data_IF_477829056016
#
_entry.id   IF_477829056016
#
_cell.length_a   1.000
_cell.length_b   1.000
_cell.length_c   1.000
_cell.angle_alpha   90.00
_cell.angle_beta   90.00
_cell.angle_gamma   90.00
#
_symmetry.space_group_name_H-M   'P 1'
#
loop_
_entity.id
_entity.type
_entity.pdbx_description
1 polymer ?
#
# COMPACT_ATOMS: atom_id res chain seq x y z
N UNK A 1 -4.28 -14.72 -38.53
CA UNK A 1 -4.73 -14.06 -37.07
C UNK A 1 -5.76 -14.79 -36.34
N UNK A 2 -5.95 -15.60 -36.58
CA UNK A 2 -7.18 -16.70 -35.80
C UNK A 2 -5.77 -18.05 -35.15
N UNK A 3 -4.65 -18.28 -35.72
CA UNK A 3 -3.25 -18.72 -34.83
C UNK A 3 -3.25 -18.41 -33.33
N UNK A 4 -3.18 -16.75 -33.73
CA UNK A 4 -2.56 -15.92 -32.51
C UNK A 4 -3.21 -15.77 -31.55
N UNK A 5 -4.70 -15.05 -32.12
CA UNK A 5 -6.32 -15.44 -30.64
C UNK A 5 -6.02 -16.34 -30.09
N UNK A 6 -6.28 -17.91 -31.11
CA UNK A 6 -6.09 -19.20 -29.87
C UNK A 6 -5.33 -19.79 -29.64
N UNK A 7 -3.94 -18.90 -29.40
CA UNK A 7 -2.63 -19.19 -28.76
C UNK A 7 -2.09 -20.31 -29.10
N UNK A 8 -2.53 -20.94 -30.23
CA UNK A 8 -2.35 -22.34 -30.61
C UNK A 8 -0.30 -22.55 -30.39
N UNK A 9 0.24 -21.91 -30.49
CA UNK A 9 1.78 -21.49 -30.36
C UNK A 9 2.24 -21.54 -28.96
N UNK A 10 1.55 -21.50 -28.48
CA UNK A 10 1.41 -21.08 -26.74
C UNK A 10 3.00 -19.99 -26.56
N UNK A 11 2.58 -18.74 -27.69
CA UNK A 11 3.27 -17.90 -27.63
C UNK A 11 2.74 -16.56 -26.94
N UNK A 12 3.53 -15.96 -26.22
CA UNK A 12 2.87 -14.91 -25.34
C UNK A 12 3.06 -15.02 -23.78
N UNK A 13 1.72 -14.30 -23.30
CA UNK A 13 1.63 -14.13 -21.55
C UNK A 13 0.65 -15.41 -20.98
N UNK A 14 0.09 -16.24 -22.17
CA UNK A 14 -1.51 -16.77 -21.86
C UNK A 14 -0.60 -18.27 -22.01
N UNK A 15 -1.36 -19.65 -21.37
CA UNK A 15 -0.85 -20.87 -21.76
C UNK A 15 -2.21 -21.87 -22.26
N UNK A 16 -3.63 -20.78 -22.14
CA UNK A 16 -4.40 -21.06 -22.67
C UNK A 16 -5.65 -20.64 -22.11
N UNK A 17 -7.17 -20.99 -22.30
CA UNK A 17 -8.21 -20.91 -21.71
C UNK A 17 -8.97 -21.95 -20.81
N UNK A 18 -9.28 -21.65 -19.57
CA UNK A 18 -10.09 -22.13 -18.72
C UNK A 18 -11.29 -22.02 -18.95
N UNK A 19 -12.46 -22.82 -18.95
CA UNK A 19 -13.64 -22.44 -18.58
C UNK A 19 -14.18 -21.09 -19.18
N UNK A 20 -13.26 -20.73 -20.12
CA UNK A 20 -13.92 -19.26 -20.64
C UNK A 20 -12.65 -18.11 -19.93
N UNK A 21 -12.28 -18.42 -19.40
CA UNK A 21 -10.90 -17.51 -18.48
C UNK A 21 -9.74 -17.51 -19.03
N UNK A 22 -9.12 -16.44 -18.95
CA UNK A 22 -7.61 -16.70 -19.51
C UNK A 22 -6.59 -17.37 -18.22
N UNK A 23 -5.94 -18.47 -18.83
CA UNK A 23 -5.08 -18.82 -18.16
C UNK A 23 -3.57 -18.27 -18.36
N UNK A 24 -2.66 -17.95 -17.13
CA UNK A 24 -1.55 -17.07 -17.66
C UNK A 24 -0.47 -18.44 -17.60
N UNK A 25 0.49 -18.46 -18.76
CA UNK A 25 1.88 -19.18 -18.49
C UNK A 25 2.32 -18.84 -16.56
N UNK A 26 2.66 -17.98 -16.27
CA UNK A 26 2.98 -17.62 -15.19
C UNK A 26 1.94 -16.61 -13.88
N UNK A 27 2.22 -16.91 -12.46
CA UNK A 27 1.84 -16.11 -11.80
C UNK A 27 1.89 -15.20 -12.12
N UNK A 28 2.82 -14.24 -12.40
CA UNK A 28 3.41 -12.96 -12.21
C UNK A 28 2.84 -12.16 -13.47
N UNK A 29 2.23 -13.27 -14.77
CA UNK A 29 1.74 -11.83 -15.04
C UNK A 29 0.15 -11.72 -15.30
N UNK A 30 -0.57 -12.50 -14.93
CA UNK A 30 -1.40 -12.46 -13.88
C UNK A 30 -1.51 -11.52 -12.92
N UNK A 31 -0.58 -10.93 -11.90
CA UNK A 31 -0.14 -10.45 -10.46
C UNK A 31 -0.21 -8.97 -11.82
N UNK A 32 0.95 -8.78 -12.35
CA UNK A 32 1.10 -7.86 -13.56
C UNK A 32 -0.38 -6.98 -14.09
N UNK A 33 -1.18 -8.19 -14.48
CA UNK A 33 -2.30 -7.56 -15.21
C UNK A 33 -3.51 -6.87 -14.20
N UNK A 34 -3.56 -7.71 -12.96
CA UNK A 34 -4.41 -7.20 -12.05
C UNK A 34 -3.95 -5.80 -11.52
N UNK A 35 -2.83 -6.16 -10.99
CA UNK A 35 -2.31 -4.35 -10.73
C UNK A 35 -2.19 -3.50 -11.79
N UNK A 36 -2.02 -3.61 -12.94
CA UNK A 36 -2.42 -2.45 -14.18
C UNK A 36 -3.90 -2.46 -14.11
N UNK A 37 -5.07 -3.08 -13.98
CA UNK A 37 -6.26 -2.67 -13.90
C UNK A 37 -6.61 -1.96 -12.89
N UNK A 38 -6.50 -2.46 -11.71
CA UNK A 38 -6.43 -1.70 -10.47
C UNK A 38 -5.92 -0.27 -10.62
N UNK A 39 -4.74 0.17 -10.82
CA UNK A 39 -4.21 1.04 -11.19
C UNK A 39 -4.83 2.13 -12.09
N UNK A 40 -5.46 1.74 -13.48
CA UNK A 40 -6.69 2.34 -14.21
C UNK A 40 -8.24 2.21 -13.73
N UNK A 41 -8.71 1.60 -12.61
CA UNK A 41 -9.58 1.51 -12.42
C UNK A 41 -10.03 2.77 -11.07
N UNK A 42 -8.62 2.75 -10.17
CA UNK A 42 -8.59 3.18 -8.71
C UNK A 42 -8.69 4.78 -9.02
N UNK A 43 -7.89 5.50 -9.47
CA UNK A 43 -8.14 7.01 -9.89
C UNK A 43 -9.68 7.58 -10.80
N UNK A 44 -9.57 6.73 -11.45
CA UNK A 44 -11.02 7.11 -12.19
C UNK A 44 -12.08 6.77 -11.84
N UNK A 45 -12.47 6.06 -10.71
CA UNK A 45 -13.40 5.77 -9.68
C UNK A 45 -13.72 7.11 -9.07
N UNK A 46 -15.43 7.12 -9.36
CA UNK A 46 -16.50 8.43 -8.61
C UNK A 46 -16.41 7.63 -7.66
N UNK A 47 -16.72 8.56 -6.43
CA UNK A 47 -16.91 8.10 -5.48
C UNK A 47 -17.80 7.32 -4.48
N UNK A 48 -18.51 6.51 -5.84
CA UNK A 48 -19.47 5.83 -5.86
C UNK A 48 -19.44 4.17 -6.00
N UNK A 49 -18.30 4.27 -7.23
CA UNK A 49 -17.81 2.74 -6.87
C UNK A 49 -16.77 2.29 -5.76
N UNK A 50 -17.84 2.03 -4.62
CA UNK A 50 -16.98 1.52 -3.17
C UNK A 50 -16.16 0.09 -3.65
N UNK A 51 -16.88 -0.73 -4.37
CA UNK A 51 -16.54 -2.44 -4.48
C UNK A 51 -14.73 -2.24 -5.51
N UNK A 52 -14.49 -1.37 -5.84
CA UNK A 52 -12.79 -1.00 -6.31
C UNK A 52 -12.36 -1.04 -5.52
N UNK A 53 -12.50 0.05 -4.57
CA UNK A 53 -11.03 0.67 -3.92
C UNK A 53 -11.53 -0.55 -2.33
N UNK A 54 -12.81 -0.54 -2.26
CA UNK A 54 -13.38 -1.41 -1.29
C UNK A 54 -11.93 -3.02 -1.40
N UNK A 55 -12.17 -3.44 -2.58
CA UNK A 55 -11.35 -4.62 -3.40
C UNK A 55 -9.60 -4.30 -2.88
N UNK A 56 -9.41 -3.24 -3.75
CA UNK A 56 -7.70 -2.70 -3.64
C UNK A 56 -7.07 -2.92 -2.09
N UNK A 57 -8.65 -2.31 -1.11
CA UNK A 57 -8.01 -2.05 0.48
C UNK A 57 -7.79 -3.26 0.84
N UNK A 58 -8.87 -4.30 0.29
CA UNK A 58 -9.08 -5.68 1.17
C UNK A 58 -7.76 -6.26 0.62
N UNK A 59 -6.64 -6.02 -0.06
CA UNK A 59 -5.59 -6.93 -0.41
C UNK A 59 -4.61 -6.18 0.23
N UNK A 60 -4.36 -5.79 0.76
CA UNK A 60 -3.46 -4.95 1.56
C UNK A 60 -3.14 -5.94 2.91
N UNK A 61 -2.10 -6.35 3.37
CA UNK A 61 -2.11 -7.31 4.42
C UNK A 61 -2.01 -9.15 3.83
N UNK A 62 -2.39 -9.34 2.68
CA UNK A 62 -2.82 -10.54 2.14
C UNK A 62 -1.14 -11.00 1.22
N UNK A 63 -1.10 -12.09 2.46
CA UNK A 63 0.44 -12.46 1.50
C UNK A 63 0.49 -12.80 0.64
N UNK A 64 -0.90 -13.26 -0.70
CA UNK A 64 -0.99 -14.28 -1.71
C UNK A 64 -1.24 -12.85 -2.72
N UNK A 65 -1.38 -11.35 -2.24
CA UNK A 65 -1.55 -10.76 -3.30
C UNK A 65 -0.46 -9.21 -2.90
N UNK A 66 0.93 -9.91 -2.48
CA UNK A 66 2.06 -9.21 -2.11
C UNK A 66 2.36 -8.77 -3.25
N UNK A 67 2.58 -9.53 -4.65
CA UNK A 67 2.99 -8.78 -5.97
C UNK A 67 2.02 -8.09 -6.51
N UNK A 68 0.90 -8.44 -6.41
CA UNK A 68 -0.07 -7.21 -7.06
C UNK A 68 0.10 -5.88 -6.51
N UNK A 69 -0.18 -5.99 -5.20
CA UNK A 69 0.00 -4.86 -4.69
C UNK A 69 1.72 -3.65 -5.38
N UNK A 70 2.92 -4.90 -4.67
CA UNK A 70 3.94 -4.01 -5.36
C UNK A 70 4.15 -3.82 -6.84
N UNK A 71 3.41 -4.13 -7.84
CA UNK A 71 3.33 -3.45 -8.92
C UNK A 71 2.02 -2.92 -9.33
N UNK A 72 1.05 -2.59 -8.45
CA UNK A 72 0.18 -1.72 -8.56
C UNK A 72 0.85 -0.67 -7.63
N UNK A 73 1.68 -0.49 -6.60
CA UNK A 73 2.53 0.75 -6.19
C UNK A 73 3.61 1.50 -7.36
N UNK A 74 4.21 0.55 -7.93
CA UNK A 74 5.29 0.59 -8.90
C UNK A 74 4.28 1.86 -10.16
N UNK A 75 3.21 1.19 -10.04
CA UNK A 75 2.93 2.28 -11.74
C UNK A 75 2.76 3.80 -11.00
N UNK A 76 2.05 3.76 -9.45
CA UNK A 76 2.26 4.58 -8.97
C UNK A 76 2.94 5.57 -9.17
N UNK A 77 4.09 5.13 -8.69
CA UNK A 77 5.85 5.69 -8.02
C UNK A 77 6.57 5.73 -9.83
N UNK A 78 6.72 5.55 -10.68
CA UNK A 78 7.49 5.55 -11.98
C UNK A 78 7.57 6.52 -12.64
N UNK A 79 6.52 7.68 -12.91
CA UNK A 79 6.76 8.91 -12.87
C UNK A 79 7.35 9.92 -12.05
N UNK A 80 7.85 9.42 -10.71
CA UNK A 80 7.38 10.01 -9.44
C UNK A 80 9.13 9.91 -8.68
N UNK A 81 9.89 10.99 -8.97
CA UNK A 81 11.25 10.48 -8.54
C UNK A 81 11.71 10.03 -6.98
N UNK A 82 11.10 10.94 -6.15
CA UNK A 82 11.06 10.59 -4.58
C UNK A 82 10.44 9.33 -4.87
N UNK A 83 9.42 8.34 -5.07
CA UNK A 83 8.89 7.50 -4.87
C UNK A 83 9.62 6.37 -5.52
N UNK A 84 10.02 6.51 -6.57
CA UNK A 84 10.66 5.60 -6.97
C UNK A 84 12.14 5.47 -6.66
N UNK A 85 12.48 6.31 -6.03
CA UNK A 85 13.96 5.99 -4.86
C UNK A 85 13.10 5.48 -4.15
N UNK A 86 12.23 5.78 -2.89
CA UNK A 86 12.04 4.89 -1.34
C UNK A 86 11.63 3.40 -2.01
N UNK A 87 11.31 2.67 -3.31
CA UNK A 87 11.09 1.57 -3.80
C UNK A 87 12.53 0.78 -3.95
N UNK A 88 13.31 1.55 -4.82
CA UNK A 88 14.54 1.33 -5.00
C UNK A 88 15.59 1.08 -3.91
N UNK A 89 15.16 1.95 -2.49
CA UNK A 89 16.19 1.77 -1.50
C UNK A 89 17.31 2.99 -1.76
N UNK A 90 17.15 4.02 -2.60
CA UNK A 90 18.19 5.27 -3.09
C UNK A 90 18.06 6.32 -2.32
N UNK A 91 18.94 7.30 -1.83
CA UNK A 91 18.69 8.31 -1.28
C UNK A 91 17.54 9.79 -2.16
N UNK A 92 16.77 9.64 -1.20
CA UNK A 92 15.86 10.79 -1.59
C UNK A 92 16.53 12.28 -1.86
N UNK A 93 16.19 12.75 -3.01
CA UNK A 93 16.82 14.08 -3.43
C UNK A 93 15.90 15.17 -3.53
N UNK A 94 15.77 15.99 -3.46
CA UNK A 94 14.68 17.51 -3.42
C UNK A 94 14.05 17.82 -2.50
N UNK A 95 12.79 18.35 -2.87
CA UNK A 95 11.20 18.74 -2.08
C UNK A 95 10.29 17.76 -2.31
N UNK A 96 9.53 17.08 -1.22
CA UNK A 96 9.44 16.00 -1.18
C UNK A 96 8.18 15.65 -0.40
N UNK A 97 8.11 16.32 0.40
CA UNK A 97 7.30 16.46 1.35
C UNK A 97 5.53 16.66 0.94
N UNK A 98 5.16 17.39 -0.33
CA UNK A 98 3.84 17.67 -0.75
C UNK A 98 3.47 16.84 -2.05
N UNK A 99 4.77 16.09 -2.75
CA UNK A 99 4.66 15.07 -4.03
C UNK A 99 3.74 13.91 -4.10
N UNK A 100 2.77 14.46 -4.99
CA UNK A 100 1.54 13.50 -4.91
C UNK A 100 1.85 12.31 -6.55
N UNK A 101 1.92 11.37 -6.45
CA UNK A 101 1.66 10.61 -7.73
C UNK A 101 -0.12 10.89 -7.34
N UNK A 102 -0.51 9.60 -8.86
CA UNK A 102 -1.79 9.82 -8.83
C UNK A 102 -2.62 9.03 -7.78
N UNK A 103 -1.73 8.55 -6.86
CA UNK A 103 -2.85 7.78 -5.51
C UNK A 103 -2.15 8.46 -4.49
N UNK A 104 -0.91 8.70 -4.07
CA UNK A 104 -0.24 8.40 -3.06
C UNK A 104 0.91 9.66 -2.43
N UNK A 105 1.10 10.21 -1.22
CA UNK A 105 2.59 10.70 -1.11
C UNK A 105 3.50 10.08 -0.83
N UNK A 106 4.71 10.48 -0.89
CA UNK A 106 6.28 10.01 -0.28
C UNK A 106 6.13 9.14 0.72
N UNK A 107 5.03 9.46 1.85
CA UNK A 107 5.07 9.10 3.23
C UNK A 107 4.13 7.71 3.39
N UNK A 108 3.22 7.92 2.43
CA UNK A 108 2.28 6.31 2.27
C UNK A 108 3.38 5.57 1.38
N UNK A 109 4.31 5.45 0.63
CA UNK A 109 5.25 4.61 0.04
C UNK A 109 6.08 4.45 0.58
N UNK A 110 6.93 5.44 1.61
CA UNK A 110 7.72 5.02 2.77
C UNK A 110 6.98 3.80 3.41
N UNK A 111 5.59 4.45 3.96
CA UNK A 111 4.89 3.74 5.05
C UNK A 111 5.16 1.97 4.58
N UNK A 112 4.55 2.13 3.12
CA UNK A 112 4.64 0.77 2.73
C UNK A 112 5.74 -0.52 2.28
N UNK A 113 6.65 0.44 1.38
CA UNK A 113 8.06 -0.36 1.41
C UNK A 113 9.18 0.43 1.84
N UNK A 114 9.36 1.63 2.80
CA UNK A 114 10.40 2.31 2.82
C UNK A 114 10.76 1.42 4.22
N UNK A 115 12.10 1.33 4.56
CA UNK A 115 12.82 1.13 5.66
C UNK A 115 12.43 2.00 6.84
N UNK A 116 12.83 1.28 8.44
CA UNK A 116 12.14 1.85 9.43
C UNK A 116 12.90 3.11 9.36
N UNK A 117 14.39 3.32 8.94
CA UNK A 117 15.76 4.08 9.46
C UNK A 117 15.30 5.35 8.36
N UNK A 118 14.33 4.94 6.96
CA UNK A 118 13.95 6.21 6.36
C UNK A 118 12.66 6.89 6.92
N UNK A 119 11.88 5.78 7.28
CA UNK A 119 11.02 6.33 8.08
C UNK A 119 11.07 7.76 9.28
N UNK A 120 11.70 7.45 9.77
CA UNK A 120 12.08 8.37 11.09
C UNK A 120 13.13 9.24 10.26
N UNK A 121 13.90 9.92 9.40
CA UNK A 121 14.15 10.83 8.80
C UNK A 121 13.36 11.78 8.07
N UNK A 122 12.41 11.04 7.41
CA UNK A 122 11.48 11.75 6.22
C UNK A 122 10.43 12.72 7.54
N UNK A 123 10.17 13.73 7.12
CA UNK A 123 8.91 15.03 7.48
C UNK A 123 7.90 14.14 7.75
N UNK A 124 7.09 13.95 8.64
CA UNK A 124 5.93 13.03 8.80
C UNK A 124 4.41 13.99 8.93
N UNK A 125 4.68 15.32 9.70
CA UNK A 125 4.08 16.34 9.86
C UNK A 125 2.62 16.06 9.27
N UNK A 126 1.88 17.10 8.56
CA UNK A 126 0.70 16.72 8.12
C UNK A 126 0.39 15.83 7.06
N UNK A 127 1.52 15.36 6.72
CA UNK A 127 1.22 14.26 5.77
C UNK A 127 0.87 12.53 5.89
N UNK A 128 0.90 12.62 7.30
CA UNK A 128 0.03 11.51 8.18
C UNK A 128 -0.83 10.73 8.50
N UNK A 129 -1.30 12.30 8.09
CA UNK A 129 -3.11 12.48 7.87
C UNK A 129 -3.70 12.57 6.91
N UNK A 130 -2.74 13.02 5.83
CA UNK A 130 -3.55 12.40 4.37
C UNK A 130 -3.82 11.34 3.83
N UNK A 131 -5.10 10.93 3.38
CA UNK A 131 -5.35 10.12 3.26
C UNK A 131 -5.75 10.06 1.56
N UNK A 132 -5.43 8.73 1.29
CA UNK A 132 -5.14 8.63 -0.51
C UNK A 132 -6.24 8.01 -1.54
N UNK A 133 -6.12 8.09 -2.22
CA UNK A 133 -7.34 7.36 -3.41
C UNK A 133 -8.34 6.42 -3.25
N UNK A 134 -7.65 5.77 -2.25
CA UNK A 134 -8.16 4.60 -1.54
C UNK A 134 -8.84 4.92 -0.25
N UNK A 135 -8.82 6.26 0.06
CA UNK A 135 -9.17 6.59 1.20
C UNK A 135 -8.07 6.14 2.72
N UNK A 136 -7.00 5.75 2.50
CA UNK A 136 -5.82 4.95 3.35
C UNK A 136 -5.00 6.01 3.89
N UNK A 137 -4.55 6.32 5.12
CA UNK A 137 -3.31 7.71 5.47
C UNK A 137 -2.34 6.29 5.77
N UNK A 138 -1.19 6.90 5.59
CA UNK A 138 0.14 6.32 5.85
C UNK A 138 -0.24 5.25 6.94
N UNK A 139 -0.39 5.39 8.10
CA UNK A 139 -0.96 5.01 9.36
C UNK A 139 -1.53 3.34 9.16
N UNK A 140 -2.62 3.52 8.59
CA UNK A 140 -3.57 2.83 8.29
C UNK A 140 -2.73 1.51 7.22
N UNK A 141 -1.85 1.97 5.95
CA UNK A 141 -1.22 1.15 6.17
C UNK A 141 -0.05 -0.43 6.23
N UNK A 142 0.46 0.70 7.30
CA UNK A 142 1.42 0.15 8.15
C UNK A 142 0.36 -0.77 9.31
N UNK A 143 -0.92 -0.72 10.12
CA UNK A 143 -1.77 -1.40 10.92
C UNK A 143 -2.19 -2.27 9.66
N UNK A 144 -2.65 -2.36 8.77
CA UNK A 144 -3.24 -3.76 7.78
C UNK A 144 -1.73 -4.40 7.54
N UNK A 145 -0.56 -3.90 7.18
CA UNK A 145 0.41 -4.58 6.92
C UNK A 145 1.15 -5.29 7.99
N UNK A 146 0.78 -5.05 8.93
CA UNK A 146 1.15 -6.07 10.31
C UNK A 146 2.58 -5.53 11.08
N UNK A 147 3.23 -3.93 10.02
CA UNK A 147 4.57 -3.29 10.72
C UNK A 147 4.46 -2.37 11.33
N UNK A 148 4.50 -3.18 12.68
CA UNK A 148 4.25 -2.34 14.03
C UNK A 148 5.59 -1.30 14.29
N UNK A 149 7.22 -1.79 13.88
CA UNK A 149 8.19 -1.27 14.09
C UNK A 149 7.64 0.10 13.22
N UNK A 150 7.11 0.25 11.96
CA UNK A 150 6.77 1.65 11.70
C UNK A 150 5.89 2.29 12.60
N UNK A 151 4.77 1.69 12.86
CA UNK A 151 3.80 2.27 13.54
C UNK A 151 4.20 3.03 14.80
N UNK A 152 4.95 2.04 15.35
CA UNK A 152 6.23 2.73 16.87
C UNK A 152 7.11 4.28 16.43
N UNK A 153 7.40 4.33 14.92
CA UNK A 153 8.12 5.35 14.65
C UNK A 153 7.27 6.30 14.91
N UNK A 154 5.90 6.34 13.41
CA UNK A 154 4.56 6.93 13.71
C UNK A 154 4.36 7.91 15.17
N UNK A 155 3.53 6.90 15.96
CA UNK A 155 3.33 7.26 17.56
C UNK A 155 4.34 8.06 18.09
N UNK A 156 5.81 7.35 17.63
CA UNK A 156 6.67 8.74 18.41
C UNK A 156 6.79 9.99 17.90
N UNK A 157 6.58 9.71 17.16
CA UNK A 157 6.96 10.99 15.79
C UNK A 157 5.75 11.99 15.73
N UNK A 158 4.19 11.73 16.16
CA UNK A 158 2.89 12.07 15.95
C UNK A 158 2.22 11.84 16.78
N UNK A 159 2.46 12.30 17.81
CA UNK A 159 1.64 11.51 19.17
C UNK A 159 0.74 13.51 19.49
N UNK A 160 0.68 14.10 18.91
CA UNK A 160 -0.58 15.26 18.69
C UNK A 160 -1.89 14.85 18.42
N UNK A 161 -2.79 15.53 20.03
CA UNK A 161 -4.05 14.61 19.98
C UNK A 161 -4.96 15.09 18.41
N UNK A 162 -3.92 15.62 17.33
CA UNK A 162 -5.22 15.50 16.02
C UNK A 162 -5.34 14.40 15.09
N UNK A 163 -4.43 13.31 15.96
CA UNK A 163 -4.11 11.85 14.94
C UNK A 163 -5.43 10.95 16.44
N UNK A 164 -6.83 10.48 15.55
CA UNK A 164 -7.02 9.39 16.52
C UNK A 164 -6.47 8.11 16.23
N UNK A 165 -6.04 7.73 17.17
CA UNK A 165 -5.03 6.38 16.67
C UNK A 165 -6.27 5.13 17.27
N UNK A 166 -7.24 5.23 17.67
CA UNK A 166 -7.87 4.37 17.88
C UNK A 166 -8.55 3.76 16.59
N UNK A 167 -9.39 5.22 15.84
CA UNK A 167 -9.58 5.19 14.91
C UNK A 167 -8.51 4.83 13.64
N UNK A 168 -7.53 5.20 13.64
CA UNK A 168 -6.55 4.57 12.24
C UNK A 168 -6.48 2.91 12.73
N UNK A 169 -6.16 2.56 13.67
CA UNK A 169 -5.51 1.26 14.06
C UNK A 169 -6.79 0.23 14.39
N UNK A 170 -7.83 0.12 13.21
CA UNK A 170 -8.44 -0.81 12.99
C UNK A 170 -8.31 -1.93 13.47
N UNK A 171 -7.31 -2.68 12.45
CA UNK A 171 -6.67 -3.89 12.60
C UNK A 171 -5.51 -4.19 13.91
N UNK A 172 -5.03 -3.28 14.42
CA UNK A 172 -4.17 -3.70 15.11
C UNK A 172 -4.86 -3.77 16.50
N UNK A 173 -5.86 -2.92 16.55
CA UNK A 173 -6.88 -3.08 18.02
C UNK A 173 -7.65 -4.29 17.94
N UNK A 174 -8.05 -4.79 16.45
CA UNK A 174 -8.66 -6.24 16.95
C UNK A 174 -7.76 -7.48 17.28
N UNK A 175 -6.78 -7.35 17.25
CA UNK A 175 -5.60 -8.27 17.69
C UNK A 175 -4.79 -8.09 18.55
N UNK A 176 -4.83 -7.43 19.48
CA UNK A 176 -3.71 -6.62 20.12
C UNK A 176 -3.46 -7.77 21.55
N UNK A 177 -4.93 -8.17 21.95
CA UNK A 177 -4.49 -9.58 22.93
C UNK A 177 -3.80 -10.52 22.19
N UNK A 178 -2.97 -10.58 21.21
CA UNK A 178 -1.93 -11.39 20.51
C UNK A 178 -0.66 -11.44 21.01
N UNK A 179 -0.30 -9.49 21.15
CA UNK A 179 0.76 -9.22 19.83
C UNK A 179 1.48 -8.79 21.43
N UNK A 180 2.39 -9.77 21.82
CA UNK A 180 3.14 -9.52 23.17
C UNK A 180 4.31 -8.34 23.11
N UNK A 181 4.49 -7.76 21.37
CA UNK A 181 5.80 -6.94 21.46
C UNK A 181 4.99 -5.21 21.93
N UNK A 182 3.55 -5.12 21.95
CA UNK A 182 2.98 -4.25 22.08
C UNK A 182 2.92 -3.61 23.52
N UNK A 183 3.19 -4.43 24.18
CA UNK A 183 2.79 -4.19 25.81
C UNK A 183 3.49 -2.91 25.99
N UNK A 184 5.01 -2.53 26.13
CA UNK A 184 6.26 -1.89 25.90
C UNK A 184 6.38 -0.69 24.79
N UNK A 185 5.49 -0.58 23.79
CA UNK A 185 5.80 0.01 22.87
C UNK A 185 5.26 1.87 23.33
N UNK A 186 5.57 2.47 22.61
CA UNK A 186 4.87 4.12 22.42
C UNK A 186 3.65 3.91 21.80
N UNK A 187 3.33 2.80 20.88
CA UNK A 187 2.10 2.94 20.52
C UNK A 187 0.57 2.43 21.53
N UNK A 188 0.78 1.27 22.64
CA UNK A 188 -0.01 0.80 23.83
C UNK A 188 -0.12 1.99 24.66
N UNK A 189 0.63 2.87 25.02
CA UNK A 189 0.40 4.21 25.43
C UNK A 189 -0.77 4.99 25.05
N UNK A 190 -0.45 5.23 23.80
CA UNK A 190 -1.64 6.30 22.94
C UNK A 190 -3.25 5.41 22.92
N UNK A 191 -2.69 4.05 22.41
CA UNK A 191 -4.23 3.39 22.55
C UNK A 191 -4.87 3.32 23.96
N UNK A 192 -4.12 2.85 24.92
CA UNK A 192 -4.92 3.08 26.05
C UNK A 192 -5.13 4.37 26.66
N UNK A 193 -4.98 5.48 26.46
CA UNK A 193 -4.63 6.65 27.06
C UNK A 193 -6.46 7.42 26.15
N UNK A 194 -6.66 6.62 25.53
CA UNK A 194 -7.90 6.86 24.40
C UNK A 194 -7.59 8.08 23.48
N UNK A 195 -6.48 8.01 22.84
CA UNK A 195 -5.83 9.36 21.84
C UNK A 195 -6.25 8.02 20.96
#
# INVERSE_FOLDING_TARGET
MKAVSENRLRQGFLSGMCDGLPEFLHRSFADFFAAHLLYKKVPSARRNVATVISLAVGLYGQADYSEVLKFFDEFGAWSHMPHSAILNGDEIKGEHEKSRDKLRTAVHIAALHGGSSLLSTLPLNEAVRVKDKLGMSPVMYCDRSGTFSKLDIFASRCNDESINWALELQVTLENIVKEKDLMNSPLNSLILDGH
#
